data_IF_419089767424
#
_entry.id   IF_419089767424
#
_cell.length_a   1.000
_cell.length_b   1.000
_cell.length_c   1.000
_cell.angle_alpha   90.00
_cell.angle_beta   90.00
_cell.angle_gamma   90.00
#
_symmetry.space_group_name_H-M   'P 1'
#
loop_
_entity.id
_entity.type
_entity.pdbx_description
1 polymer ?
#
# COMPACT_ATOMS: atom_id res chain seq x y z
N UNK A 1 17.64 -34.69 -16.62
CA UNK A 1 16.23 -33.78 -16.38
C UNK A 1 15.03 -34.38 -17.42
N UNK A 2 13.79 -34.75 -17.23
CA UNK A 2 13.16 -35.22 -17.87
C UNK A 2 11.93 -34.25 -18.12
N UNK A 3 10.84 -34.29 -18.94
CA UNK A 3 9.69 -34.07 -18.87
C UNK A 3 8.36 -33.95 -17.56
N UNK A 4 8.86 -35.22 -17.44
CA UNK A 4 8.02 -35.67 -16.34
C UNK A 4 8.31 -35.04 -14.76
N UNK A 5 9.65 -34.55 -14.69
CA UNK A 5 10.46 -34.11 -13.47
C UNK A 5 9.40 -32.95 -13.55
N UNK A 6 9.67 -32.15 -14.44
CA UNK A 6 8.99 -30.76 -14.78
C UNK A 6 7.65 -30.85 -14.61
N UNK A 7 6.94 -31.91 -15.11
CA UNK A 7 5.33 -32.21 -14.34
C UNK A 7 5.09 -32.09 -13.25
N UNK A 8 5.55 -33.06 -12.59
CA UNK A 8 5.87 -33.23 -11.24
C UNK A 8 5.68 -31.95 -10.36
N UNK A 9 7.02 -31.07 -10.45
CA UNK A 9 7.57 -30.04 -10.09
C UNK A 9 6.73 -28.95 -10.01
N UNK A 10 5.78 -28.95 -11.19
CA UNK A 10 4.88 -27.78 -11.75
C UNK A 10 3.40 -27.75 -11.74
N UNK A 11 2.75 -28.73 -11.82
CA UNK A 11 1.60 -29.23 -11.33
C UNK A 11 0.71 -28.50 -9.96
N UNK A 12 0.11 -27.44 -10.16
CA UNK A 12 -0.28 -26.92 -9.20
C UNK A 12 0.38 -25.99 -8.90
N UNK A 13 1.23 -25.66 -9.46
CA UNK A 13 2.07 -24.22 -8.97
C UNK A 13 1.25 -22.69 -8.61
N UNK A 14 1.23 -22.51 -7.70
CA UNK A 14 0.35 -21.14 -7.63
C UNK A 14 1.47 -19.78 -8.22
N UNK A 15 1.32 -18.84 -8.82
CA UNK A 15 1.79 -18.30 -8.82
C UNK A 15 2.44 -17.04 -8.00
N UNK A 16 3.48 -16.62 -7.80
CA UNK A 16 3.80 -15.47 -7.29
C UNK A 16 4.29 -14.25 -7.70
N UNK A 17 4.40 -12.74 -6.99
CA UNK A 17 5.07 -12.07 -7.96
C UNK A 17 6.65 -12.38 -7.45
N UNK A 18 7.54 -12.52 -8.66
CA UNK A 18 8.71 -12.24 -8.41
C UNK A 18 9.88 -11.34 -7.93
N UNK A 19 10.77 -11.30 -7.06
CA UNK A 19 11.94 -10.38 -6.87
C UNK A 19 11.15 -9.87 -6.25
N UNK A 20 10.41 -10.19 -5.07
CA UNK A 20 9.81 -9.63 -4.10
C UNK A 20 10.45 -9.82 -2.65
N UNK A 21 11.04 -8.59 -2.00
CA UNK A 21 11.69 -8.86 -0.38
C UNK A 21 10.47 -8.97 0.71
N UNK A 22 9.88 -8.49 0.51
CA UNK A 22 8.35 -8.19 1.22
C UNK A 22 7.11 -8.12 0.63
N UNK A 23 6.24 -8.81 1.80
CA UNK A 23 4.85 -8.31 1.02
C UNK A 23 4.02 -7.78 2.24
N UNK A 24 2.91 -6.87 2.20
CA UNK A 24 2.33 -5.71 3.39
C UNK A 24 0.53 -5.99 3.05
N UNK A 25 0.20 -5.41 3.69
CA UNK A 25 -0.87 -5.07 3.49
C UNK A 25 -1.79 -4.09 4.52
N UNK A 26 -2.54 -3.70 4.14
CA UNK A 26 -2.98 -2.27 4.47
C UNK A 26 -4.57 -2.32 4.54
N UNK A 27 -5.38 -1.98 5.77
CA UNK A 27 -6.62 -1.43 5.64
C UNK A 27 -7.04 -0.38 5.09
N UNK A 28 -7.82 -0.10 3.92
CA UNK A 28 -8.46 1.36 3.29
C UNK A 28 -9.75 1.33 4.02
N UNK A 29 -10.05 1.95 5.68
CA UNK A 29 -11.10 1.76 6.22
C UNK A 29 -12.41 3.37 5.87
N UNK A 30 -13.06 2.72 5.61
CA UNK A 30 -14.28 3.60 5.62
C UNK A 30 -15.15 3.70 6.77
N UNK A 31 -16.07 5.02 7.07
CA UNK A 31 -16.31 4.76 8.21
C UNK A 31 -17.93 6.38 8.32
N UNK A 32 -18.91 5.42 8.00
CA UNK A 32 -19.70 6.30 8.28
C UNK A 32 -19.90 7.36 9.20
N UNK A 33 -20.06 8.65 9.34
CA UNK A 33 -19.79 10.00 9.93
C UNK A 33 -21.24 11.01 9.72
N UNK A 34 -21.13 11.59 10.82
CA UNK A 34 -22.51 12.70 10.70
C UNK A 34 -21.81 13.69 9.58
N UNK A 35 -20.74 14.37 9.01
CA UNK A 35 -20.10 14.66 8.05
C UNK A 35 -20.30 14.07 6.64
N UNK A 36 -20.64 12.53 6.87
CA UNK A 36 -20.96 11.96 5.07
C UNK A 36 -19.94 10.43 5.50
N UNK A 37 -19.50 9.70 4.41
CA UNK A 37 -18.78 8.96 4.25
C UNK A 37 -17.15 9.37 4.67
N UNK A 38 -16.66 9.02 5.36
CA UNK A 38 -14.82 9.19 5.37
C UNK A 38 -13.77 7.97 5.48
N UNK A 39 -12.87 8.73 4.97
CA UNK A 39 -11.74 8.02 4.78
C UNK A 39 -10.73 7.80 6.15
N UNK A 40 -10.61 7.00 6.92
CA UNK A 40 -9.67 7.18 8.21
C UNK A 40 -8.16 7.11 7.81
N UNK A 41 -7.25 8.22 8.14
CA UNK A 41 -6.04 7.90 8.23
C UNK A 41 -5.34 7.93 9.27
N UNK A 42 -4.39 7.51 9.65
CA UNK A 42 -3.35 7.68 10.78
C UNK A 42 -1.84 8.40 10.25
N UNK A 43 -1.33 8.83 10.91
CA UNK A 43 -0.23 9.87 11.03
C UNK A 43 0.99 8.76 11.82
N UNK A 44 1.89 8.00 11.35
CA UNK A 44 3.36 7.53 11.86
C UNK A 44 3.68 8.40 12.89
N UNK A 45 4.29 7.31 13.97
CA UNK A 45 4.70 8.08 15.45
C UNK A 45 6.34 8.78 14.57
N UNK A 46 6.76 9.93 15.34
CA UNK A 46 8.43 10.77 15.27
C UNK A 46 9.09 9.35 15.63
N UNK A 47 9.03 8.91 16.60
CA UNK A 47 10.22 7.85 16.86
C UNK A 47 10.60 6.64 16.02
N UNK A 48 9.76 6.42 14.53
CA UNK A 48 9.81 5.54 13.77
C UNK A 48 10.88 5.39 13.17
N UNK A 49 12.03 4.71 12.87
CA UNK A 49 13.20 4.13 12.12
C UNK A 49 12.45 4.61 10.91
N UNK A 50 11.56 4.31 10.47
CA UNK A 50 10.86 4.17 8.89
C UNK A 50 9.85 4.91 8.89
N UNK A 51 10.02 6.14 8.08
CA UNK A 51 8.45 7.42 7.28
C UNK A 51 8.12 7.72 8.93
N UNK A 52 9.03 8.53 9.61
CA UNK A 52 8.58 9.12 10.73
C UNK A 52 7.46 10.38 10.05
N UNK A 53 6.17 10.45 10.78
CA UNK A 53 5.21 11.72 10.51
C UNK A 53 4.84 11.50 9.13
N UNK A 54 5.05 10.16 8.22
CA UNK A 54 3.84 10.15 7.26
C UNK A 54 2.62 9.77 7.10
N UNK A 55 1.95 10.21 6.58
CA UNK A 55 0.24 10.01 6.57
C UNK A 55 -0.05 8.41 5.61
N UNK A 56 -0.41 7.54 6.52
CA UNK A 56 -0.59 6.05 6.18
C UNK A 56 -2.33 5.53 6.41
N UNK A 57 -2.51 4.58 5.68
CA UNK A 57 -3.40 3.71 6.13
C UNK A 57 -2.85 2.82 7.31
N UNK A 58 -3.61 2.04 8.38
CA UNK A 58 -2.88 0.84 9.44
C UNK A 58 -3.12 -0.23 8.41
N UNK A 59 -1.58 -0.92 8.33
CA UNK A 59 -1.35 -2.04 8.22
C UNK A 59 0.48 -2.41 8.01
N UNK A 60 0.69 -3.73 7.89
CA UNK A 60 2.17 -3.58 7.96
C UNK A 60 2.48 -5.02 7.34
N UNK A 61 3.39 -5.81 7.95
CA UNK A 61 3.85 -6.61 6.75
C UNK A 61 2.84 -7.91 7.25
N UNK A 62 2.94 -9.04 6.07
CA UNK A 62 2.39 -10.28 6.08
C UNK A 62 3.26 -11.36 6.85
N UNK A 63 2.75 -11.91 8.03
CA UNK A 63 3.38 -13.26 8.78
C UNK A 63 3.77 -13.82 8.20
N UNK A 64 4.13 -15.01 8.17
CA UNK A 64 4.68 -16.47 7.18
C UNK A 64 2.89 -17.42 7.09
N UNK A 65 2.62 -17.70 6.28
CA UNK A 65 1.36 -18.31 6.01
C UNK A 65 0.12 -17.27 6.26
N UNK A 66 0.74 -16.00 6.42
CA UNK A 66 -1.06 -14.71 6.57
C UNK A 66 -1.58 -14.71 5.21
N UNK A 67 -2.36 -14.22 4.74
CA UNK A 67 -3.13 -13.32 4.20
C UNK A 67 -3.24 -12.29 3.73
N UNK A 68 -3.59 -11.02 2.73
CA UNK A 68 -3.91 -10.07 2.97
C UNK A 68 -4.51 -9.56 3.56
N UNK A 69 -5.88 -10.08 3.80
CA UNK A 69 -7.39 -9.63 4.63
C UNK A 69 -6.46 -10.08 6.00
N UNK A 70 -6.23 -11.06 6.31
CA UNK A 70 -5.58 -11.29 8.27
C UNK A 70 -4.93 -9.76 8.47
N UNK A 71 -4.03 -9.79 7.70
CA UNK A 71 -2.91 -8.90 8.01
C UNK A 71 -3.29 -7.72 8.40
N UNK A 72 -4.00 -7.23 6.91
CA UNK A 72 -4.28 -6.17 7.13
C UNK A 72 -5.59 -5.72 8.25
N UNK A 73 -5.97 -6.78 9.04
CA UNK A 73 -7.21 -6.61 10.06
C UNK A 73 -6.33 -6.55 11.88
N UNK A 74 -5.03 -7.79 11.17
CA UNK A 74 -4.21 -7.53 12.88
C UNK A 74 -3.81 -6.54 13.25
N UNK A 75 -3.01 -5.56 11.87
CA UNK A 75 -2.28 -4.46 12.25
C UNK A 75 -3.01 -3.19 12.33
N UNK A 76 -4.65 -2.93 12.00
CA UNK A 76 -5.69 -2.33 12.29
C UNK A 76 -5.94 -2.87 13.46
N UNK A 77 -5.79 -3.80 14.35
CA UNK A 77 -6.33 -3.83 15.36
C UNK A 77 -5.13 -3.47 16.75
N UNK A 78 -3.93 -3.63 15.85
CA UNK A 78 -2.39 -3.61 16.86
C UNK A 78 -2.51 -1.76 16.98
N UNK A 79 -2.58 -1.25 15.53
CA UNK A 79 -2.01 0.40 15.91
C UNK A 79 -3.31 0.85 16.23
N UNK A 80 -4.57 0.44 16.00
CA UNK A 80 -5.91 1.48 16.29
C UNK A 80 -6.93 0.68 17.55
N UNK A 81 -6.58 -0.33 17.75
CA UNK A 81 -7.42 -0.97 18.88
C UNK A 81 -8.77 -1.02 17.63
N UNK A 82 -9.18 -1.47 16.46
CA UNK A 82 -10.21 -1.46 15.96
C UNK A 82 -10.09 -2.90 15.81
N UNK A 83 -10.98 -3.89 16.20
CA UNK A 83 -11.74 -5.54 16.05
C UNK A 83 -11.77 -5.91 14.86
N UNK A 84 -11.41 -6.95 14.52
CA UNK A 84 -11.71 -7.40 13.10
C UNK A 84 -13.17 -7.71 13.31
N UNK A 85 -13.73 -7.93 14.38
CA UNK A 85 -15.54 -7.80 14.49
C UNK A 85 -16.37 -6.60 13.78
N UNK A 86 -15.14 -5.77 14.33
CA UNK A 86 -15.81 -4.37 13.43
C UNK A 86 -15.61 -3.83 12.49
N UNK A 87 -14.94 -4.55 11.37
CA UNK A 87 -14.93 -4.36 9.93
C UNK A 87 -15.10 -5.14 8.84
N UNK A 88 -16.37 -4.99 8.27
CA UNK A 88 -17.07 -5.69 6.94
C UNK A 88 -16.21 -5.51 5.78
N UNK A 89 -15.69 -6.62 5.90
CA UNK A 89 -13.92 -6.24 4.67
C UNK A 89 -15.26 -6.24 3.30
N UNK A 90 -14.65 -5.78 2.10
CA UNK A 90 -15.79 -4.90 0.72
C UNK A 90 -14.78 -5.87 0.06
N UNK A 91 -13.78 -5.32 -0.08
CA UNK A 91 -12.59 -6.38 -1.09
C UNK A 91 -11.46 -5.96 -1.10
N UNK A 92 -10.34 -6.89 -1.59
CA UNK A 92 -8.59 -6.80 -1.73
C UNK A 92 -8.89 -5.80 -3.02
N UNK A 93 -8.36 -4.57 -3.03
CA UNK A 93 -8.20 -3.75 -4.35
C UNK A 93 -7.08 -3.99 -5.13
N UNK A 94 -6.69 -3.39 -5.94
CA UNK A 94 -5.38 -3.11 -6.82
C UNK A 94 -4.15 -3.44 -5.93
N UNK A 95 -3.51 -4.52 -6.20
CA UNK A 95 -1.93 -4.40 -5.95
C UNK A 95 -0.65 -3.62 -6.21
N UNK A 96 -0.23 -2.68 -5.31
CA UNK A 96 0.70 -2.22 -5.52
C UNK A 96 2.28 -2.98 -5.39
N UNK A 97 2.98 -3.02 -6.78
CA UNK A 97 4.42 -3.18 -6.75
C UNK A 97 4.91 -1.82 -6.45
N UNK A 98 6.26 -2.00 -5.54
CA UNK A 98 7.29 -0.71 -5.35
C UNK A 98 8.75 -1.27 -5.22
N UNK A 99 9.32 -0.11 -6.49
CA UNK A 99 10.71 -0.30 -6.78
C UNK A 99 11.95 -0.64 -5.54
N UNK A 100 11.07 -0.78 -4.24
CA UNK A 100 11.94 -1.11 -3.37
C UNK A 100 12.00 -2.75 -2.97
N UNK A 101 10.99 -3.21 -4.40
CA UNK A 101 11.09 -4.72 -3.89
C UNK A 101 9.95 -5.06 -2.63
N UNK A 102 8.72 -5.00 -2.91
CA UNK A 102 7.94 -5.00 -2.12
C UNK A 102 6.43 -5.22 -2.85
N UNK A 103 5.69 -5.68 -2.69
CA UNK A 103 3.86 -5.84 -2.89
C UNK A 103 3.48 -5.22 -2.00
N UNK A 104 2.19 -4.28 -1.97
CA UNK A 104 1.52 -4.21 -0.92
C UNK A 104 0.37 -4.61 -1.31
N UNK A 105 -1.04 -5.03 -0.86
CA UNK A 105 -1.88 -5.62 -0.61
C UNK A 105 -3.05 -4.57 -0.02
N UNK A 106 -3.57 -3.61 -0.89
CA UNK A 106 -5.02 -2.73 0.11
C UNK A 106 -6.17 -3.77 0.20
N UNK A 107 -6.58 -3.41 1.35
CA UNK A 107 -7.76 -4.30 1.45
C UNK A 107 -9.07 -3.38 2.06
N UNK A 108 -10.07 -3.07 1.41
CA UNK A 108 -11.06 -2.12 1.70
C UNK A 108 -12.17 -2.74 2.45
N UNK A 109 -12.44 -1.57 3.54
CA UNK A 109 -13.02 -2.41 4.84
C UNK A 109 -13.80 -1.17 5.27
N UNK A 110 -14.95 -1.93 5.84
CA UNK A 110 -16.53 -0.55 5.75
C UNK A 110 -15.94 -0.80 7.84
N UNK A 111 -15.61 0.17 8.87
CA UNK A 111 -15.42 -0.26 9.92
C UNK A 111 -17.05 0.67 10.76
N UNK A 112 -17.20 -0.14 11.52
CA UNK A 112 -18.63 0.16 12.68
C UNK A 112 -18.12 1.58 13.16
N UNK A 113 -19.08 3.12 13.21
CA UNK A 113 -18.58 3.76 13.84
C UNK A 113 -18.47 3.97 15.15
N UNK A 114 -19.28 2.73 16.05
CA UNK A 114 -18.79 2.94 17.29
C UNK A 114 -17.45 2.42 17.76
N UNK A 115 -17.02 1.72 16.63
CA UNK A 115 -15.32 1.54 16.79
C UNK A 115 -14.53 2.29 16.27
N UNK A 116 -15.11 3.24 15.16
CA UNK A 116 -14.16 4.40 14.83
C UNK A 116 -14.30 5.56 16.22
N UNK A 117 -15.41 5.20 17.38
CA UNK A 117 -15.28 6.57 17.76
C UNK A 117 -14.72 5.95 19.19
N UNK A 118 -13.86 5.00 19.46
CA UNK A 118 -13.28 4.60 20.40
C UNK A 118 -12.12 3.67 19.90
N UNK A 119 -11.23 4.93 19.26
CA UNK A 119 -9.77 4.47 18.73
C UNK A 119 -9.01 3.95 19.72
N UNK A 120 -8.05 3.75 19.69
CA UNK A 120 -7.05 3.41 20.88
C UNK A 120 -5.67 3.54 20.19
N UNK A 121 -5.18 4.54 19.58
CA UNK A 121 -3.74 4.35 18.86
C UNK A 121 -2.80 3.89 19.87
N UNK A 122 -2.07 3.41 19.12
CA UNK A 122 -0.87 2.52 19.87
C UNK A 122 0.43 3.36 19.99
N UNK A 123 0.48 4.56 21.00
CA UNK A 123 1.63 5.75 20.46
C UNK A 123 3.04 5.64 20.38
N UNK A 124 3.84 4.64 20.26
CA UNK A 124 5.03 3.64 19.81
C UNK A 124 4.88 3.55 18.35
N UNK A 125 3.56 3.63 17.69
CA UNK A 125 3.75 3.56 15.97
C UNK A 125 2.39 4.56 15.24
N UNK A 126 1.43 5.45 16.08
CA UNK A 126 0.52 6.09 15.81
C UNK A 126 0.65 7.59 16.69
N UNK A 127 1.18 8.58 16.11
CA UNK A 127 1.00 10.07 16.48
C UNK A 127 -0.08 10.26 16.72
N UNK A 128 -1.41 10.42 15.27
CA UNK A 128 -2.77 10.75 15.37
C UNK A 128 -3.15 9.78 14.53
N UNK A 129 -4.59 10.10 14.47
CA UNK A 129 -5.43 9.60 13.30
C UNK A 129 -6.69 10.75 13.08
N UNK A 130 -6.93 10.72 11.69
CA UNK A 130 -7.62 11.65 11.44
C UNK A 130 -8.86 11.19 9.95
N UNK A 131 -9.86 12.01 10.09
CA UNK A 131 -11.13 11.34 9.28
C UNK A 131 -10.70 12.56 7.69
N UNK A 132 -11.15 11.86 6.69
CA UNK A 132 -11.36 12.87 5.12
C UNK A 132 -12.69 12.47 4.44
N UNK A 133 -13.62 13.49 4.34
CA UNK A 133 -14.71 12.99 3.99
C UNK A 133 -14.70 12.51 2.24
N UNK A 134 -15.16 11.47 1.49
CA UNK A 134 -14.63 10.63 0.53
C UNK A 134 -15.51 11.94 -0.53
N UNK A 135 -16.56 12.42 -0.02
CA UNK A 135 -17.29 13.90 -1.13
C UNK A 135 -16.04 14.53 -0.98
N UNK A 136 -15.13 15.25 -0.24
CA UNK A 136 -14.25 16.36 0.07
C UNK A 136 -12.86 15.68 -1.19
N UNK A 137 -12.57 14.34 -0.96
CA UNK A 137 -11.68 13.86 -1.73
C UNK A 137 -12.00 13.99 -3.65
N UNK A 138 -13.45 13.63 -3.53
CA UNK A 138 -13.64 13.69 -4.79
C UNK A 138 -13.64 14.88 -5.60
N UNK A 139 -13.92 16.14 -4.78
CA UNK A 139 -14.16 17.51 -5.24
C UNK A 139 -12.65 18.17 -4.98
N UNK A 140 -11.61 17.76 -4.70
CA UNK A 140 -10.55 18.31 -4.50
C UNK A 140 -9.19 17.25 -5.21
N UNK A 141 -9.43 16.92 -6.44
CA UNK A 141 -8.32 16.23 -6.83
C UNK A 141 -6.80 16.26 -6.40
N UNK A 142 -5.83 15.12 -6.72
CA UNK A 142 -4.90 15.70 -6.52
C UNK A 142 -3.91 16.20 -7.05
N UNK A 143 -2.72 17.15 -6.38
CA UNK A 143 -1.89 17.33 -7.36
C UNK A 143 -1.14 16.28 -7.37
N UNK A 144 -0.55 15.86 -8.82
CA UNK A 144 0.05 14.89 -9.54
C UNK A 144 1.85 15.54 -10.00
N UNK A 145 2.46 14.95 -9.16
CA UNK A 145 4.07 15.14 -9.50
C UNK A 145 4.43 13.70 -9.96
N UNK A 146 5.69 13.68 -10.47
CA UNK A 146 6.13 12.61 -11.21
C UNK A 146 7.82 12.52 -10.91
N UNK A 147 8.57 11.12 -10.75
CA UNK A 147 9.78 11.24 -10.39
C UNK A 147 10.12 10.52 -11.80
N UNK A 148 11.43 10.03 -12.71
CA UNK A 148 12.07 8.72 -13.31
C UNK A 148 12.38 8.36 -12.31
N UNK A 149 12.50 6.80 -13.34
CA UNK A 149 13.09 5.53 -12.65
C UNK A 149 14.37 5.31 -13.99
N UNK A 150 15.35 5.54 -13.50
CA UNK A 150 16.51 5.64 -14.58
C UNK A 150 17.52 4.10 -14.14
N UNK A 151 17.77 2.96 -14.54
CA UNK A 151 18.19 1.97 -14.62
C UNK A 151 20.21 2.39 -14.64
N UNK A 152 20.73 2.51 -13.07
CA UNK A 152 22.16 2.98 -12.98
C UNK A 152 22.50 0.98 -13.59
N UNK A 153 23.16 1.14 -14.07
CA UNK A 153 23.97 -0.44 -14.59
C UNK A 153 25.36 0.17 -14.30
N UNK A 154 25.76 -0.92 -13.38
CA UNK A 154 27.88 -1.10 -12.99
C UNK A 154 28.69 -1.32 -14.52
N UNK A 155 29.91 -0.37 -14.29
CA UNK A 155 30.83 -0.21 -15.56
C UNK A 155 31.20 -1.32 -15.87
N UNK A 156 30.73 -2.39 -14.98
CA UNK A 156 31.42 -4.07 -15.47
C UNK A 156 30.39 -5.29 -15.66
N UNK A 157 29.11 -4.47 -16.32
CA UNK A 157 28.15 -5.09 -16.44
C UNK A 157 28.83 -5.41 -18.18
N UNK A 158 28.23 -6.84 -18.20
CA UNK A 158 29.24 -7.99 -19.51
C UNK A 158 28.41 -7.53 -20.95
N UNK A 159 28.29 -6.69 -21.72
CA UNK A 159 27.48 -6.32 -22.36
C UNK A 159 27.78 -6.82 -24.02
N UNK A 160 29.16 -7.59 -23.89
CA UNK A 160 29.80 -8.39 -24.94
C UNK A 160 28.83 -9.73 -24.71
N UNK A 161 28.51 -10.06 -23.73
CA UNK A 161 28.04 -11.28 -23.44
C UNK A 161 26.87 -11.63 -23.58
N UNK A 162 26.18 -10.36 -23.76
CA UNK A 162 24.71 -9.91 -24.03
C UNK A 162 24.19 -9.86 -25.68
N UNK A 163 25.48 -9.74 -26.39
CA UNK A 163 25.40 -9.46 -27.93
C UNK A 163 25.05 -7.90 -28.24
N UNK A 164 25.76 -7.04 -26.79
CA UNK A 164 25.42 -5.45 -27.26
C UNK A 164 26.88 -4.93 -26.70
N UNK A 165 27.79 -4.85 -27.37
CA UNK A 165 29.42 -4.44 -26.87
C UNK A 165 29.65 -2.94 -26.82
N UNK A 166 28.57 -2.52 -27.64
CA UNK A 166 28.64 -0.78 -27.81
C UNK A 166 27.24 -0.34 -26.66
N UNK A 167 27.22 -0.82 -25.31
CA UNK A 167 26.01 -0.78 -25.14
C UNK A 167 24.40 -1.23 -24.93
N UNK A 168 23.63 -1.18 -24.21
CA UNK A 168 22.25 -1.17 -24.05
C UNK A 168 21.55 -0.05 -23.69
N UNK A 169 20.44 -0.19 -24.54
CA UNK A 169 19.46 1.50 -23.99
C UNK A 169 18.40 0.64 -22.75
N UNK A 170 19.16 1.07 -21.81
CA UNK A 170 17.85 0.14 -20.90
C UNK A 170 16.38 1.16 -21.17
N UNK A 171 15.42 0.63 -20.43
CA UNK A 171 14.52 1.46 -20.40
C UNK A 171 14.29 1.92 -19.07
N UNK A 172 13.93 3.20 -19.23
CA UNK A 172 13.77 3.80 -17.74
C UNK A 172 11.89 3.57 -17.54
N UNK A 173 11.45 4.42 -16.53
CA UNK A 173 9.81 4.00 -15.96
C UNK A 173 9.60 5.55 -15.31
N UNK A 174 8.50 5.81 -14.98
CA UNK A 174 8.11 7.31 -14.45
C UNK A 174 7.61 6.48 -12.50
N UNK A 175 7.38 7.19 -11.97
CA UNK A 175 6.15 6.95 -10.65
C UNK A 175 5.73 8.19 -10.00
N UNK A 176 4.65 8.19 -10.57
CA UNK A 176 3.49 9.28 -10.12
C UNK A 176 3.40 9.31 -8.86
N UNK A 177 3.35 10.49 -8.04
CA UNK A 177 3.29 10.58 -6.67
C UNK A 177 2.23 11.61 -6.58
N UNK A 178 0.21 11.81 -6.78
CA UNK A 178 -0.38 12.54 -6.02
C UNK A 178 -0.54 12.72 -5.02
N UNK A 179 -0.20 13.77 -4.93
CA UNK A 179 -0.69 14.64 -3.15
C UNK A 179 -2.32 15.47 -2.87
N UNK A 180 -2.81 14.99 -1.91
CA UNK A 180 -4.25 15.67 -1.58
C UNK A 180 -3.46 16.42 -0.17
N UNK A 181 -3.98 17.67 0.00
CA UNK A 181 -3.69 18.52 1.08
C UNK A 181 -5.11 18.81 2.08
N UNK A 182 -4.76 18.04 3.16
CA UNK A 182 -6.24 18.32 4.04
C UNK A 182 -5.90 18.78 5.79
N UNK A 183 -6.05 20.19 5.81
CA UNK A 183 -5.98 20.25 7.28
C UNK A 183 -4.63 20.26 7.75
N UNK A 184 -3.49 20.53 6.65
CA UNK A 184 -2.30 20.77 6.74
C UNK A 184 -1.30 19.29 6.67
N UNK A 185 -2.19 18.09 6.72
CA UNK A 185 -1.05 16.95 6.23
C UNK A 185 -1.64 17.05 4.80
N UNK A 186 -0.53 16.49 4.43
CA UNK A 186 -0.13 15.62 2.97
C UNK A 186 -0.65 14.11 2.87
N UNK A 187 -1.68 13.63 2.17
CA UNK A 187 -1.69 12.45 1.94
C UNK A 187 -1.03 12.02 0.54
N UNK A 188 0.10 10.77 0.46
CA UNK A 188 0.74 10.87 -0.73
C UNK A 188 1.75 9.83 -0.96
N UNK A 189 2.11 9.53 -1.50
CA UNK A 189 2.93 8.41 -2.26
C UNK A 189 2.33 6.91 -2.33
N UNK A 190 2.21 6.19 -1.78
CA UNK A 190 1.66 5.03 -1.69
C UNK A 190 0.14 5.17 -1.33
N UNK A 191 -0.11 5.97 -0.06
CA UNK A 191 -1.16 6.28 0.51
C UNK A 191 -1.81 7.36 -0.61
N UNK A 192 -1.23 8.07 -0.97
CA UNK A 192 -2.11 9.17 -2.10
C UNK A 192 -2.08 8.43 -3.47
N UNK A 193 -1.54 7.27 -3.50
CA UNK A 193 -1.72 6.24 -5.23
C UNK A 193 -3.14 5.58 -4.61
N UNK A 194 -3.00 5.00 -3.27
CA UNK A 194 -4.77 3.71 -3.09
C UNK A 194 -5.50 4.76 -3.26
N UNK A 195 -5.52 6.00 -2.23
CA UNK A 195 -6.64 6.94 -2.66
C UNK A 195 -6.94 7.31 -3.99
N UNK A 196 -6.06 7.93 -4.65
CA UNK A 196 -6.68 8.39 -5.73
C UNK A 196 -7.36 7.13 -7.05
N UNK A 197 -6.73 5.93 -6.61
CA UNK A 197 -7.68 4.59 -7.36
C UNK A 197 -8.92 3.99 -7.13
N UNK A 198 -8.42 4.19 -5.61
CA UNK A 198 -10.28 4.36 -5.16
C UNK A 198 -11.02 5.08 -5.55
N UNK A 199 -10.77 6.06 -5.56
CA UNK A 199 -11.70 6.89 -6.01
C UNK A 199 -12.08 7.03 -7.65
N UNK A 200 -11.02 6.57 -8.56
CA UNK A 200 -11.15 6.41 -9.87
C UNK A 200 -11.94 5.07 -10.08
N UNK A 201 -11.81 4.66 -9.37
CA UNK A 201 -13.27 3.36 -9.58
C UNK A 201 -14.26 3.81 -8.70
N UNK A 202 -14.81 4.33 -8.87
CA UNK A 202 -15.89 5.35 -8.07
C UNK A 202 -17.09 5.87 -9.31
N UNK A 203 -18.51 5.10 -9.29
CA UNK A 203 -19.33 5.88 -10.54
C UNK A 203 -19.52 7.84 -10.59
#
# INVERSE_FOLDING_TARGET
MTAEEFRTRWTGHVPKVQDVTGEYAVLVPLVERPEGLCLLYEVRADTLGRQPGEVCFPGGRLEPGEDAVSCALRETWEELGIPRTAVEVVAELDWLTHQGGFVLYPVLGIVSPEAAERLRPGPAEVKETFFVPVDWLRAHPPEVYAYPLEPRVGEDFPYDRIGFPQGYRWRGGRVEVPIYAWEGRAIWGLTGRITRRLLEGMP
#
